data_IF_172834750248
#
_entry.id   IF_172834750248
#
_cell.length_a   1.000
_cell.length_b   1.000
_cell.length_c   1.000
_cell.angle_alpha   90.00
_cell.angle_beta   90.00
_cell.angle_gamma   90.00
#
_symmetry.space_group_name_H-M   'P 1'
#
loop_
_entity.id
_entity.type
_entity.pdbx_description
1 polymer ?
#
# COMPACT_ATOMS: atom_id res chain seq x y z
N UNK A 1 3.22 -19.86 -9.34
CA UNK A 1 1.87 -19.23 -8.90
C UNK A 1 1.47 -17.67 -9.65
N UNK A 2 0.89 -17.66 -10.06
CA UNK A 2 0.52 -16.06 -10.62
C UNK A 2 0.28 -15.17 -10.25
N UNK A 3 0.95 -14.08 -9.55
CA UNK A 3 0.65 -12.66 -8.44
C UNK A 3 -0.03 -11.82 -9.12
N UNK A 4 -1.26 -11.67 -8.99
CA UNK A 4 -1.37 -10.12 -9.39
C UNK A 4 -1.18 -9.11 -8.37
N UNK A 5 -0.58 -8.12 -8.89
CA UNK A 5 -0.68 -7.04 -7.83
C UNK A 5 -1.76 -5.85 -8.27
N UNK A 6 -2.70 -6.01 -7.57
CA UNK A 6 -3.58 -4.41 -7.67
C UNK A 6 -3.61 -3.96 -6.50
N UNK A 7 -3.20 -2.38 -6.66
CA UNK A 7 -3.61 -1.72 -4.96
C UNK A 7 -5.12 -2.12 -4.74
N UNK A 8 -5.96 -1.57 -5.22
CA UNK A 8 -7.47 -1.78 -4.76
C UNK A 8 -7.14 -2.77 -3.84
N UNK A 9 -6.94 -4.15 -3.89
CA UNK A 9 -6.78 -5.46 -3.32
C UNK A 9 -6.31 -5.24 -1.97
N UNK A 10 -4.73 -4.15 -2.18
CA UNK A 10 -4.10 -3.71 -0.99
C UNK A 10 -5.49 -2.87 0.24
N UNK A 11 -6.17 -2.42 -0.38
CA UNK A 11 -6.82 -1.11 0.52
C UNK A 11 -8.13 -2.30 0.93
N UNK A 12 -8.76 -2.81 0.23
CA UNK A 12 -9.82 -3.71 0.53
C UNK A 12 -9.04 -5.25 1.63
N UNK A 13 -8.08 -5.40 1.77
CA UNK A 13 -7.39 -6.34 2.87
C UNK A 13 -7.41 -5.29 3.98
N UNK A 14 -7.18 -3.96 3.97
CA UNK A 14 -7.08 -3.55 5.38
C UNK A 14 -8.09 -3.94 6.28
N UNK A 15 -7.77 -3.30 7.50
CA UNK A 15 -8.85 -3.15 8.56
C UNK A 15 -9.69 -1.87 8.90
N UNK A 16 -9.25 -1.18 7.84
CA UNK A 16 -9.74 0.26 7.55
C UNK A 16 -11.02 0.57 7.84
N UNK A 17 -12.14 1.50 8.39
CA UNK A 17 -13.45 1.30 7.97
C UNK A 17 -13.21 1.51 6.56
N UNK A 18 -14.56 0.98 6.16
CA UNK A 18 -15.48 1.14 4.83
C UNK A 18 -15.61 2.91 4.02
N UNK A 19 -15.61 3.58 4.67
CA UNK A 19 -15.61 4.93 4.40
C UNK A 19 -14.37 5.40 4.00
N UNK A 20 -13.23 5.12 5.00
CA UNK A 20 -11.79 5.30 4.93
C UNK A 20 -11.25 5.60 3.41
N UNK A 21 -11.58 3.39 3.05
CA UNK A 21 -10.98 2.79 2.54
C UNK A 21 -11.64 3.45 1.00
N UNK A 22 -12.81 4.11 1.42
CA UNK A 22 -13.50 4.69 -0.41
C UNK A 22 -12.91 5.88 -0.66
N UNK A 23 -12.77 6.63 0.42
CA UNK A 23 -12.19 7.76 0.05
C UNK A 23 -10.99 7.87 0.33
N UNK A 24 -9.83 6.89 0.66
CA UNK A 24 -8.20 6.27 -0.30
C UNK A 24 -8.41 6.43 -1.49
N UNK A 25 -9.15 5.31 -1.87
CA UNK A 25 -9.38 4.69 -3.10
C UNK A 25 -9.43 5.91 -4.09
N UNK A 26 -10.57 6.82 -3.91
CA UNK A 26 -9.92 8.02 -4.35
C UNK A 26 -9.11 8.77 -4.61
N UNK A 27 -8.22 8.85 -3.65
CA UNK A 27 -7.26 9.89 -3.02
C UNK A 27 -6.25 9.68 -4.11
N UNK A 28 -5.66 8.08 -4.37
CA UNK A 28 -4.58 7.50 -4.61
C UNK A 28 -4.93 7.43 -6.34
N UNK A 29 -6.17 7.28 -6.69
CA UNK A 29 -6.42 7.12 -8.15
C UNK A 29 -5.89 8.20 -8.79
N UNK A 30 -5.01 7.75 -9.96
CA UNK A 30 -4.37 8.26 -10.83
C UNK A 30 -3.09 9.10 -10.19
N UNK A 31 -2.99 8.77 -8.82
CA UNK A 31 -1.38 9.24 -8.00
C UNK A 31 -0.16 8.03 -8.12
N UNK A 32 -0.96 7.21 -7.73
CA UNK A 32 -0.31 6.20 -6.84
C UNK A 32 0.75 5.22 -8.15
N UNK A 33 0.03 5.52 -9.34
CA UNK A 33 0.83 4.87 -10.94
C UNK A 33 2.34 5.83 -11.27
N UNK A 34 2.21 7.33 -11.01
CA UNK A 34 3.20 8.00 -11.20
C UNK A 34 3.84 8.47 -9.85
N UNK A 35 5.36 8.78 -10.88
CA UNK A 35 6.77 9.10 -10.19
C UNK A 35 6.68 10.26 -10.52
N UNK A 36 6.83 11.64 -9.52
CA UNK A 36 7.52 12.66 -9.99
C UNK A 36 9.27 12.85 -9.37
N UNK A 37 9.75 13.05 -10.86
CA UNK A 37 11.19 13.05 -10.67
C UNK A 37 11.29 14.98 -10.63
N UNK A 38 11.69 15.20 -9.57
CA UNK A 38 12.07 16.45 -9.33
C UNK A 38 13.51 17.06 -9.91
N UNK A 39 14.22 16.42 -10.43
CA UNK A 39 15.45 16.63 -11.06
C UNK A 39 15.17 16.40 -12.46
N UNK A 40 14.46 15.64 -13.36
CA UNK A 40 14.08 16.12 -14.68
C UNK A 40 13.03 16.57 -14.99
N UNK A 41 11.74 16.98 -13.50
CA UNK A 41 10.75 17.86 -13.80
C UNK A 41 9.81 16.87 -14.71
N UNK A 42 10.12 14.94 -14.82
CA UNK A 42 9.03 14.27 -15.52
C UNK A 42 8.35 13.18 -14.28
N UNK A 43 6.96 12.85 -15.04
CA UNK A 43 6.37 12.03 -14.62
C UNK A 43 6.53 10.26 -15.08
N UNK A 44 7.18 9.61 -14.05
CA UNK A 44 7.49 8.17 -14.67
C UNK A 44 6.57 7.10 -14.07
N UNK A 45 6.03 6.27 -14.56
CA UNK A 45 4.88 5.27 -14.43
C UNK A 45 5.62 4.28 -13.46
N UNK A 46 4.77 3.90 -12.91
CA UNK A 46 5.44 3.42 -11.44
C UNK A 46 4.43 1.62 -11.53
N UNK A 47 5.44 0.72 -11.68
CA UNK A 47 5.43 -0.86 -11.33
C UNK A 47 4.24 -1.49 -10.64
N UNK A 48 3.53 -2.18 -11.49
CA UNK A 48 1.86 -2.41 -10.66
C UNK A 48 2.83 -2.98 -9.04
N UNK A 49 3.36 -3.54 -8.79
CA UNK A 49 4.11 -4.08 -7.30
C UNK A 49 4.66 -3.10 -6.81
N UNK A 50 5.06 -1.76 -7.20
CA UNK A 50 5.38 -0.24 -6.33
C UNK A 50 4.24 0.25 -6.28
N UNK A 51 3.21 0.35 -6.77
CA UNK A 51 1.98 0.54 -6.81
C UNK A 51 1.58 0.35 -5.54
N UNK A 52 1.89 -1.41 -5.45
CA UNK A 52 0.68 -1.82 -3.97
C UNK A 52 1.54 -1.64 -2.76
N UNK A 53 2.89 -1.67 -2.93
CA UNK A 53 3.77 -1.98 -1.85
C UNK A 53 3.58 -0.15 -1.12
N UNK A 54 3.50 0.99 -2.07
CA UNK A 54 3.15 2.40 -1.25
C UNK A 54 1.85 2.76 -0.62
N UNK A 55 0.79 1.72 -1.51
CA UNK A 55 -0.89 1.81 -0.58
C UNK A 55 -0.51 1.15 0.68
N UNK A 56 0.30 -0.86 0.76
CA UNK A 56 0.61 -1.20 1.43
C UNK A 56 1.15 -0.49 3.33
N UNK A 57 2.10 0.27 2.93
CA UNK A 57 2.97 1.03 3.70
C UNK A 57 2.19 2.29 4.22
N UNK A 58 1.00 2.44 3.52
CA UNK A 58 0.22 4.18 3.61
C UNK A 58 -1.11 2.96 4.73
N UNK A 59 -1.49 2.04 4.27
CA UNK A 59 -2.25 1.60 5.04
C UNK A 59 -2.29 0.73 6.14
N UNK A 60 -0.90 0.09 6.46
CA UNK A 60 -0.18 -0.36 8.00
C UNK A 60 -0.15 1.10 8.92
N UNK A 61 0.21 2.06 8.37
CA UNK A 61 0.38 3.31 9.08
C UNK A 61 -0.63 4.04 9.42
N UNK A 62 -1.79 3.79 8.94
CA UNK A 62 -3.28 4.04 8.98
C UNK A 62 -3.86 3.13 10.40
N UNK A 63 -3.31 2.23 9.92
CA UNK A 63 -3.79 0.55 10.85
C UNK A 63 -3.33 1.13 12.41
N UNK A 64 -2.23 1.08 12.10
CA UNK A 64 -1.14 1.88 13.21
C UNK A 64 -1.62 3.08 14.15
N UNK A 65 -2.08 3.93 13.18
CA UNK A 65 -2.88 5.19 14.05
C UNK A 65 -4.01 4.87 14.90
N UNK A 66 -4.89 3.61 14.28
CA UNK A 66 -6.34 3.56 14.28
C UNK A 66 -5.93 2.66 15.83
N UNK A 67 -5.12 1.36 15.98
CA UNK A 67 -4.58 0.94 16.87
C UNK A 67 -4.11 1.92 18.36
N UNK A 68 -3.44 2.93 17.90
CA UNK A 68 -3.00 3.77 18.88
C UNK A 68 -4.00 4.31 19.53
N UNK A 69 -5.75 4.34 18.89
CA UNK A 69 -6.83 4.76 19.73
C UNK A 69 -6.73 5.99 18.42
N UNK A 70 -6.48 6.46 17.29
CA UNK A 70 -6.85 7.61 16.69
C UNK A 70 -8.10 6.86 15.44
N UNK A 71 -9.11 7.24 15.44
CA UNK A 71 -10.52 7.08 14.87
C UNK A 71 -10.24 7.76 13.94
N UNK A 72 -9.43 8.16 12.30
CA UNK A 72 -9.64 8.90 11.12
C UNK A 72 -10.41 8.26 10.51
N UNK A 73 -11.83 9.20 9.88
CA UNK A 73 -12.85 8.37 9.51
C UNK A 73 -12.22 8.94 7.71
N UNK A 74 -11.38 9.78 7.55
CA UNK A 74 -10.64 10.27 5.89
C UNK A 74 -9.16 9.95 6.22
N UNK A 75 -8.74 10.00 4.97
CA UNK A 75 -7.30 10.07 4.52
C UNK A 75 -7.16 11.78 4.62
N UNK A 76 -7.80 12.23 4.69
CA UNK A 76 -7.85 14.17 5.12
C UNK A 76 -7.33 14.75 6.23
N UNK A 77 -8.21 13.74 7.26
CA UNK A 77 -8.30 14.31 8.72
C UNK A 77 -6.98 13.91 9.01
N UNK A 78 -5.96 13.70 8.46
CA UNK A 78 -4.69 13.62 9.27
C UNK A 78 -3.89 14.55 9.50
N UNK A 79 -3.33 14.79 10.42
CA UNK A 79 -3.21 16.11 10.85
C UNK A 79 -1.70 15.79 11.63
N UNK A 80 -1.04 16.71 12.75
CA UNK A 80 0.35 17.11 13.24
C UNK A 80 0.63 16.03 14.34
N UNK A 81 -0.77 15.36 14.75
CA UNK A 81 -0.86 14.61 16.01
C UNK A 81 -0.83 13.52 15.49
N UNK A 82 -1.20 12.53 14.63
CA UNK A 82 -0.93 11.79 13.95
C UNK A 82 0.34 11.60 13.10
N UNK A 83 1.26 12.51 12.91
CA UNK A 83 2.10 12.40 12.21
C UNK A 83 3.50 12.02 13.18
N UNK A 84 2.96 12.83 14.43
CA UNK A 84 4.27 12.98 15.58
C UNK A 84 3.95 11.37 16.20
N UNK A 85 2.88 10.88 16.15
CA UNK A 85 2.45 9.40 16.62
C UNK A 85 3.22 8.47 16.23
N UNK A 86 3.38 8.78 14.96
CA UNK A 86 3.44 7.37 14.19
C UNK A 86 5.26 7.96 14.35
N UNK A 87 5.85 9.02 13.87
CA UNK A 87 7.00 9.36 13.89
C UNK A 87 7.67 8.41 15.83
N UNK A 88 6.71 8.99 16.50
CA UNK A 88 7.71 8.30 17.98
C UNK A 88 7.33 6.70 18.14
N UNK A 89 6.08 6.35 16.99
CA UNK A 89 6.21 4.44 16.94
C UNK A 89 7.48 4.32 16.17
N UNK A 90 7.85 4.95 14.99
CA UNK A 90 9.01 4.15 13.94
C UNK A 90 10.13 4.31 14.68
N UNK A 91 10.27 5.38 15.13
CA UNK A 91 11.40 5.45 16.16
C UNK A 91 11.81 4.70 17.54
N UNK A 92 10.80 4.22 17.96
CA UNK A 92 11.02 2.81 18.79
C UNK A 92 11.18 1.70 18.45
N UNK A 93 10.22 1.37 17.05
CA UNK A 93 10.85 -0.24 16.54
C UNK A 93 12.10 0.37 15.58
N UNK A 94 12.47 1.08 15.00
CA UNK A 94 13.83 0.96 14.53
C UNK A 94 14.97 1.96 14.86
N UNK A 95 15.89 2.10 15.46
CA UNK A 95 16.98 3.38 15.66
C UNK A 95 17.25 4.06 14.69
N UNK A 96 17.09 3.05 13.06
CA UNK A 96 17.32 3.81 11.50
C UNK A 96 15.75 4.03 10.54
N UNK A 97 14.75 4.31 11.48
CA UNK A 97 13.68 4.55 10.62
C UNK A 97 13.72 5.68 9.64
N UNK A 98 14.76 6.33 10.05
CA UNK A 98 14.95 7.85 9.21
C UNK A 98 15.08 7.59 7.31
N UNK A 99 15.52 6.27 7.63
CA UNK A 99 16.96 5.97 6.14
C UNK A 99 16.01 5.03 5.64
N UNK A 100 14.41 4.91 5.94
CA UNK A 100 13.65 3.69 5.38
C UNK A 100 12.68 3.93 4.11
N UNK A 101 12.45 2.72 3.15
CA UNK A 101 11.62 3.18 1.91
C UNK A 101 10.24 4.29 2.42
N UNK A 102 9.85 3.25 3.48
CA UNK A 102 8.56 4.18 3.91
C UNK A 102 8.18 5.44 3.80
N UNK A 103 9.22 6.24 4.34
CA UNK A 103 9.24 7.81 4.06
C UNK A 103 8.85 8.21 2.90
N UNK A 104 9.43 7.69 1.93
CA UNK A 104 9.01 8.22 0.55
C UNK A 104 8.28 7.99 0.13
N UNK A 105 7.00 6.95 0.94
CA UNK A 105 5.20 6.55 0.50
C UNK A 105 4.47 7.62 0.94
N UNK A 106 5.10 8.16 2.39
CA UNK A 106 4.37 9.32 3.89
C UNK A 106 4.96 10.66 3.31
N UNK A 107 6.06 10.66 2.64
CA UNK A 107 6.42 12.38 1.72
C UNK A 107 5.30 12.25 0.73
N UNK A 108 5.18 11.31 -0.20
CA UNK A 108 4.12 11.59 -1.24
C UNK A 108 2.64 11.27 -0.86
N UNK A 109 2.59 10.38 0.20
CA UNK A 109 1.33 11.26 1.19
C UNK A 109 0.61 12.25 1.13
N UNK A 110 1.30 12.67 1.82
CA UNK A 110 1.73 14.38 2.74
C UNK A 110 1.23 15.04 1.63
N UNK A 111 2.14 15.14 0.29
CA UNK A 111 2.18 15.81 -1.10
C UNK A 111 0.11 16.07 -1.70
N UNK A 112 0.35 14.65 -1.83
CA UNK A 112 -1.27 14.28 -2.27
C UNK A 112 -2.59 14.87 -1.34
N UNK A 113 -2.49 15.01 0.03
CA UNK A 113 -3.43 15.35 0.30
C UNK A 113 -2.89 17.26 0.70
N UNK A 114 -2.08 17.72 0.31
CA UNK A 114 -1.84 18.98 -0.04
C UNK A 114 -1.08 19.75 1.31
N UNK A 115 -0.60 18.93 2.59
CA UNK A 115 -0.23 19.51 3.83
C UNK A 115 1.17 19.69 3.87
N UNK A 116 1.72 20.17 3.30
CA UNK A 116 3.14 20.99 2.94
C UNK A 116 3.83 21.26 3.88
N UNK A 117 2.56 21.60 5.44
CA UNK A 117 3.61 22.10 6.69
C UNK A 117 3.77 20.62 6.99
N UNK A 118 2.90 19.51 7.35
CA UNK A 118 3.33 18.31 8.27
C UNK A 118 4.79 18.25 6.89
N UNK A 119 4.56 17.94 5.71
CA UNK A 119 5.44 17.09 4.79
C UNK A 119 7.25 18.23 5.32
N UNK A 120 6.74 19.05 5.64
CA UNK A 120 8.05 19.89 6.37
C UNK A 120 8.58 19.44 7.48
N UNK A 121 7.41 19.14 8.51
CA UNK A 121 7.85 18.77 10.06
C UNK A 121 8.43 17.09 9.85
N UNK A 122 8.29 16.32 9.03
CA UNK A 122 8.69 14.98 8.62
C UNK A 122 10.22 14.89 7.91
N UNK A 123 10.19 16.13 7.10
CA UNK A 123 12.01 16.29 6.50
C UNK A 123 13.03 16.78 7.86
N UNK A 124 12.00 17.58 8.69
CA UNK A 124 12.87 18.47 9.89
C UNK A 124 13.41 17.65 10.51
N UNK A 125 12.50 17.04 11.23
CA UNK A 125 12.91 15.17 12.06
C UNK A 125 13.74 14.11 11.66
N UNK A 126 13.39 13.47 10.24
CA UNK A 126 14.63 13.18 9.63
C UNK A 126 15.67 13.42 9.49
N UNK A 127 16.07 15.05 9.02
CA UNK A 127 17.03 15.80 9.43
C UNK A 127 18.45 15.74 10.64
N UNK A 128 16.97 16.16 11.40
CA UNK A 128 17.79 15.90 13.25
C UNK A 128 18.36 14.67 13.31
N UNK A 129 17.60 13.45 13.20
CA UNK A 129 17.73 12.05 13.40
C UNK A 129 19.34 12.19 12.40
N UNK A 130 19.33 12.02 11.59
CA UNK A 130 20.65 12.14 10.60
C UNK A 130 21.90 12.34 11.18
N UNK A 131 22.02 14.34 11.56
CA UNK A 131 22.59 14.95 12.38
C UNK A 131 22.86 14.13 13.56
N UNK A 132 22.20 13.49 14.38
CA UNK A 132 22.30 12.81 15.38
C UNK A 132 23.27 11.40 15.25
N UNK A 133 22.68 10.71 14.34
CA UNK A 133 23.71 9.21 14.21
C UNK A 133 24.86 9.38 13.49
N UNK A 134 25.13 10.71 13.09
CA UNK A 134 26.25 10.14 12.70
C UNK A 134 27.70 11.16 13.59
N UNK A 135 27.00 11.26 15.22
CA UNK A 135 27.78 11.17 16.25
C UNK A 135 27.69 9.87 16.51
N UNK A 136 27.41 9.07 16.77
CA UNK A 136 27.58 7.50 17.37
C UNK A 136 28.29 6.34 16.82
N UNK A 137 28.85 5.67 16.96
CA UNK A 137 30.21 4.86 16.57
C UNK A 137 29.53 3.79 16.12
N UNK A 138 29.82 3.59 15.18
CA UNK A 138 28.96 2.79 13.86
C UNK A 138 29.30 1.43 14.60
N UNK A 139 28.01 0.57 14.86
CA UNK A 139 28.27 -0.68 15.05
C UNK A 139 27.65 -1.26 13.62
N UNK A 140 28.34 -2.12 12.75
CA UNK A 140 27.94 -2.20 11.46
C UNK A 140 26.70 -3.31 12.09
N UNK A 141 25.57 -2.95 12.06
CA UNK A 141 24.47 -4.25 12.55
C UNK A 141 24.11 -4.52 10.78
N UNK A 142 24.67 -5.47 10.29
CA UNK A 142 24.08 -5.97 8.78
C UNK A 142 22.53 -6.18 8.87
N UNK A 143 22.48 -5.15 8.03
CA UNK A 143 20.66 -4.39 7.42
C UNK A 143 19.74 -5.54 7.40
N UNK A 144 19.13 -5.99 8.20
CA UNK A 144 18.17 -6.81 8.11
C UNK A 144 16.90 -6.29 6.57
N UNK A 145 16.71 -7.39 6.21
CA UNK A 145 15.87 -7.49 4.95
C UNK A 145 14.91 -5.84 5.05
N UNK A 146 15.27 -5.29 3.91
CA UNK A 146 13.97 -3.67 4.10
C UNK A 146 12.83 -4.18 4.41
N UNK A 147 12.23 -4.19 4.99
CA UNK A 147 10.93 -5.36 5.28
C UNK A 147 9.86 -4.28 5.43
N UNK A 148 9.06 -3.57 4.37
CA UNK A 148 7.99 -3.06 4.63
C UNK A 148 7.05 -3.93 4.70
N UNK A 149 5.56 -3.73 5.19
CA UNK A 149 4.20 -4.57 5.18
C UNK A 149 4.29 -5.56 3.85
N UNK A 150 3.80 -6.76 4.95
CA UNK A 150 3.51 -7.62 3.66
C UNK A 150 2.06 -7.04 2.61
N UNK A 151 2.62 -7.00 1.46
CA UNK A 151 2.14 -6.60 0.22
C UNK A 151 0.80 -8.00 0.05
N UNK A 152 -0.49 -7.34 0.44
CA UNK A 152 -1.40 -8.22 -0.17
C UNK A 152 -1.90 -8.60 -1.56
N UNK A 153 -1.71 -9.81 -2.20
CA UNK A 153 -1.57 -10.14 -3.72
C UNK A 153 -2.94 -10.82 -4.06
N UNK A 154 -3.48 -10.67 -5.27
CA UNK A 154 -4.90 -11.99 -5.52
C UNK A 154 -3.85 -12.91 -6.40
N UNK A 155 -4.28 -14.01 -5.48
CA UNK A 155 -3.78 -15.28 -6.14
C UNK A 155 -4.34 -15.88 -6.70
N UNK A 156 -4.36 -17.61 -7.32
CA UNK A 156 -5.08 -18.20 -8.48
C UNK A 156 -5.96 -18.31 -7.52
N UNK A 157 -5.95 -19.14 -6.01
CA UNK A 157 -7.13 -19.60 -4.95
C UNK A 157 -7.96 -18.60 -4.50
N UNK A 158 -7.21 -17.41 -4.40
CA UNK A 158 -7.82 -16.22 -3.74
C UNK A 158 -9.64 -15.79 -4.57
N UNK A 159 -8.76 -15.51 -5.89
CA UNK A 159 -9.88 -15.75 -6.83
C UNK A 159 -11.02 -16.58 -7.41
N UNK A 160 -10.24 -18.05 -7.41
CA UNK A 160 -11.04 -19.29 -7.68
C UNK A 160 -12.11 -19.43 -6.41
N UNK A 161 -12.03 -19.14 -5.25
CA UNK A 161 -13.05 -18.89 -4.32
C UNK A 161 -14.16 -18.28 -4.34
N UNK A 162 -13.79 -17.01 -4.59
CA UNK A 162 -14.75 -15.84 -5.03
C UNK A 162 -15.75 -15.81 -6.38
N UNK A 163 -14.92 -16.69 -7.10
CA UNK A 163 -15.63 -17.12 -8.40
C UNK A 163 -16.85 -17.95 -8.11
N UNK A 164 -16.50 -18.67 -7.33
CA UNK A 164 -17.34 -20.25 -6.68
C UNK A 164 -18.23 -19.73 -6.03
N UNK A 165 -17.61 -18.90 -4.71
CA UNK A 165 -19.04 -18.13 -4.08
C UNK A 165 -20.33 -17.38 -5.15
N UNK A 166 -19.74 -17.04 -6.24
CA UNK A 166 -20.66 -16.05 -6.83
C UNK A 166 -21.23 -16.61 -8.37
N UNK A 167 -20.83 -18.03 -8.29
CA UNK A 167 -21.83 -18.96 -9.32
C UNK A 167 -20.18 -18.37 -10.55
N UNK A 168 -19.33 -18.06 -11.04
CA UNK A 168 -18.67 -17.73 -12.51
C UNK A 168 -19.23 -16.29 -12.41
N UNK A 169 -19.73 -15.46 -11.77
CA UNK A 169 -19.94 -13.88 -11.52
C UNK A 169 -19.07 -13.23 -12.13
N UNK A 170 -17.86 -12.86 -12.87
CA UNK A 170 -16.86 -11.57 -12.62
C UNK A 170 -17.30 -10.73 -12.01
N UNK A 171 -17.99 -10.03 -12.31
CA UNK A 171 -18.24 -8.89 -11.85
C UNK A 171 -18.70 -8.54 -10.07
N UNK A 172 -19.61 -9.74 -9.44
CA UNK A 172 -19.67 -10.09 -8.29
C UNK A 172 -18.51 -10.47 -7.36
N UNK A 173 -17.66 -11.37 -7.80
CA UNK A 173 -16.27 -11.61 -7.58
C UNK A 173 -15.36 -10.52 -7.66
N UNK A 174 -15.17 -9.43 -8.24
CA UNK A 174 -14.21 -8.60 -8.38
C UNK A 174 -14.53 -7.43 -6.90
N UNK A 175 -16.02 -7.38 -6.94
CA UNK A 175 -16.75 -6.35 -5.99
C UNK A 175 -16.67 -7.21 -4.80
N UNK A 176 -16.84 -8.32 -4.27
CA UNK A 176 -16.54 -9.11 -3.65
C UNK A 176 -14.67 -8.67 -2.89
N UNK A 177 -13.58 -9.06 -4.10
CA UNK A 177 -12.28 -8.88 -3.61
C UNK A 177 -11.96 -7.80 -3.71
N UNK A 178 -13.27 -6.34 -3.85
CA UNK A 178 -12.48 -5.44 -3.95
C UNK A 178 -11.43 -4.78 -4.65
N UNK A 179 -11.95 -5.49 -5.73
CA UNK A 179 -10.21 -5.21 -7.28
C UNK A 179 -11.23 -4.77 -8.55
N UNK A 180 -10.59 -4.90 -9.69
CA UNK A 180 -11.17 -5.28 -10.75
C UNK A 180 -11.19 -6.39 -12.06
N UNK A 181 -12.77 -6.44 -11.97
CA UNK A 181 -13.14 -7.70 -13.11
C UNK A 181 -11.42 -7.97 -14.17
N UNK A 182 -10.80 -6.85 -14.79
CA UNK A 182 -9.43 -7.09 -14.96
C UNK A 182 -8.54 -7.69 -14.64
N UNK A 183 -8.25 -6.94 -12.94
CA UNK A 183 -7.70 -7.90 -12.27
C UNK A 183 -7.43 -9.59 -12.18
N UNK A 184 -8.91 -9.70 -11.52
CA UNK A 184 -9.17 -10.86 -11.55
C UNK A 184 -9.48 -11.91 -12.93
N UNK A 185 -9.22 -11.26 -13.90
CA UNK A 185 -9.31 -12.07 -15.09
C UNK A 185 -7.43 -12.48 -15.31
N UNK A 186 -6.54 -11.18 -15.25
CA UNK A 186 -5.49 -11.36 -15.19
C UNK A 186 -4.59 -12.66 -14.68
N UNK A 187 -5.57 -13.23 -12.91
CA UNK A 187 -5.04 -14.50 -12.22
C UNK A 187 -4.85 -16.10 -13.13
N UNK A 188 -5.61 -15.56 -14.38
CA UNK A 188 -6.09 -17.03 -15.58
C UNK A 188 -5.54 -16.53 -17.02
N UNK A 189 -4.88 -15.70 -17.01
CA UNK A 189 -4.38 -15.60 -18.58
C UNK A 189 -3.00 -16.26 -18.97
N UNK A 190 -1.63 -16.23 -18.40
CA UNK A 190 -0.57 -16.26 -18.96
C UNK A 190 0.16 -17.36 -18.08
N UNK A 191 0.26 -18.37 -18.87
CA UNK A 191 1.26 -19.44 -18.39
C UNK A 191 0.58 -20.64 -17.17
N UNK A 192 -0.12 -21.40 -18.03
CA UNK A 192 -0.87 -22.18 -17.66
C UNK A 192 -1.10 -23.73 -18.79
N UNK A 193 -0.16 -24.60 -18.75
CA UNK A 193 -0.40 -25.51 -20.12
C UNK A 193 -1.69 -26.17 -19.31
N UNK A 194 -2.69 -26.35 -19.89
CA UNK A 194 -3.38 -27.68 -19.82
C UNK A 194 -4.44 -28.26 -18.88
N UNK A 195 -3.72 -28.31 -17.66
CA UNK A 195 -4.02 -28.84 -16.41
C UNK A 195 -4.67 -28.40 -15.27
N UNK A 196 -5.28 -27.68 -14.97
CA UNK A 196 -5.99 -26.71 -14.36
C UNK A 196 -7.23 -25.86 -15.10
N UNK A 197 -7.90 -26.65 -15.79
CA UNK A 197 -9.22 -26.55 -16.26
C UNK A 197 -10.21 -25.87 -15.03
N UNK A 198 -11.12 -24.50 -15.12
CA UNK A 198 -12.24 -24.57 -14.54
C UNK A 198 -12.71 -25.97 -13.68
N UNK A 199 -13.25 -25.61 -12.43
CA UNK A 199 -13.77 -27.00 -12.31
C UNK A 199 -15.10 -26.96 -12.59
N UNK A 200 -15.13 -28.77 -13.40
CA UNK A 200 -16.80 -28.53 -13.87
C UNK A 200 -17.90 -28.13 -13.27
N UNK A 201 -18.54 -27.05 -14.11
CA UNK A 201 -19.88 -26.19 -13.60
C UNK A 201 -19.18 -24.25 -13.58
N UNK A 202 -17.78 -24.32 -13.34
CA UNK A 202 -18.12 -22.67 -13.74
C UNK A 202 -17.48 -22.33 -15.08
N UNK A 203 -18.83 -21.65 -15.54
CA UNK A 203 -18.30 -20.78 -16.71
C UNK A 203 -18.33 -19.36 -16.72
N UNK A 204 -17.04 -18.78 -16.68
CA UNK A 204 -17.13 -17.29 -16.50
C UNK A 204 -18.22 -17.11 -17.18
N UNK A 205 -19.00 -15.99 -16.92
CA UNK A 205 -20.13 -15.18 -17.49
C UNK A 205 -19.48 -13.44 -17.51
N UNK A 206 -19.81 -13.20 -18.39
CA UNK A 206 -18.69 -11.62 -18.68
C UNK A 206 -19.90 -10.33 -18.42
#
# INVERSE_FOLDING_TARGET
MQVVYDYRYVIACSSLPGEFKREFRKLVRRKVNWKYDRRTGANYPVSPETQCRRVAELMDGFEALRAGGFALQTPWNFQGKHLSYLIARWSAQDATWYDQAKLVHWREFLLWIRKRTLLALLNSTVRAQTAYGDKSPAVAAVAPARGGPAIPVLTYDNVLSALTEHRGNLRKAARALGTTTRALSQAFTEDTPSEKRLPSGIRILT
#
